data_IF_351996763135
#
_entry.id   IF_351996763135
#
_cell.length_a   1.000
_cell.length_b   1.000
_cell.length_c   1.000
_cell.angle_alpha   90.00
_cell.angle_beta   90.00
_cell.angle_gamma   90.00
#
_symmetry.space_group_name_H-M   'P 1'
#
loop_
_entity.id
_entity.type
_entity.pdbx_description
1 polymer ?
#
# COMPACT_ATOMS: atom_id res chain seq x y z
N UNK A 1 15.71 15.27 7.15
CA UNK A 1 14.69 13.94 6.41
C UNK A 1 14.65 13.18 7.74
N UNK A 2 13.83 12.59 7.91
CA UNK A 2 14.05 11.26 9.02
C UNK A 2 14.44 10.44 8.39
N UNK A 3 14.86 9.49 9.00
CA UNK A 3 15.02 8.03 8.25
C UNK A 3 14.33 7.30 8.54
N UNK A 4 13.67 6.28 7.31
CA UNK A 4 12.83 5.19 7.16
C UNK A 4 12.53 4.61 8.57
N UNK A 5 11.60 4.12 8.88
CA UNK A 5 11.10 3.47 9.95
C UNK A 5 11.69 1.94 9.57
N UNK A 6 12.03 1.58 10.86
CA UNK A 6 12.92 -0.09 10.26
C UNK A 6 11.94 -1.10 9.81
N UNK A 7 12.32 -2.16 9.60
CA UNK A 7 11.48 -2.94 8.44
C UNK A 7 10.89 -4.27 9.38
N UNK A 8 9.62 -3.98 9.99
CA UNK A 8 8.66 -4.94 10.39
C UNK A 8 9.13 -6.75 10.70
N UNK A 9 8.67 -7.19 11.74
CA UNK A 9 9.11 -8.99 11.65
C UNK A 9 7.37 -9.25 10.90
N UNK A 10 7.61 -10.37 10.27
CA UNK A 10 6.06 -11.22 9.98
C UNK A 10 5.40 -11.01 11.03
N UNK A 11 5.85 -11.30 12.53
CA UNK A 11 4.87 -11.21 13.07
C UNK A 11 3.91 -9.82 13.43
N UNK A 12 4.92 -9.06 13.50
CA UNK A 12 4.46 -7.49 13.46
C UNK A 12 3.33 -7.43 12.13
N UNK A 13 3.84 -7.72 10.47
CA UNK A 13 3.25 -7.52 9.80
C UNK A 13 1.71 -8.41 9.72
N UNK A 14 1.81 -9.58 10.23
CA UNK A 14 0.41 -10.49 10.54
C UNK A 14 -0.39 -9.75 11.35
N UNK A 15 0.34 -8.74 12.48
CA UNK A 15 -0.64 -7.80 13.31
C UNK A 15 -1.14 -7.12 12.83
N UNK A 16 -0.37 -6.45 11.91
CA UNK A 16 -1.03 -4.93 11.40
C UNK A 16 -2.03 -5.90 9.86
N UNK A 17 -2.05 -6.49 9.58
CA UNK A 17 -2.80 -7.38 8.44
C UNK A 17 -4.36 -7.95 9.26
N UNK A 18 -4.54 -7.58 10.56
CA UNK A 18 -5.59 -8.23 11.44
C UNK A 18 -6.56 -6.71 10.99
N UNK A 19 -5.82 -5.85 10.78
CA UNK A 19 -6.62 -4.48 10.76
C UNK A 19 -6.88 -3.90 9.46
N UNK A 20 -6.66 -4.39 8.43
CA UNK A 20 -6.64 -4.21 7.26
C UNK A 20 -7.63 -5.23 6.32
N UNK A 21 -8.13 -5.01 5.54
CA UNK A 21 -8.94 -5.65 4.74
C UNK A 21 -8.30 -6.01 3.11
N UNK A 22 -8.04 -7.55 2.98
CA UNK A 22 -7.66 -8.09 1.87
C UNK A 22 -6.13 -7.59 1.42
N UNK A 23 -5.51 -6.99 1.75
CA UNK A 23 -3.86 -7.31 1.82
C UNK A 23 -3.33 -8.51 2.51
N UNK A 24 -2.14 -9.13 1.29
CA UNK A 24 -1.75 -10.18 1.25
C UNK A 24 -0.33 -9.58 1.70
N UNK A 25 0.19 -10.40 2.18
CA UNK A 25 1.74 -10.45 2.51
C UNK A 25 2.10 -11.47 2.32
N UNK A 26 3.56 -11.08 0.94
CA UNK A 26 4.22 -12.11 0.51
C UNK A 26 6.08 -12.07 0.91
N UNK A 27 6.53 -13.39 1.70
CA UNK A 27 7.43 -13.05 2.26
C UNK A 27 8.81 -13.09 0.76
N UNK A 28 8.01 -14.10 -0.15
CA UNK A 28 9.48 -13.72 -1.41
C UNK A 28 9.59 -12.80 -2.26
N UNK A 29 8.31 -11.68 -2.07
CA UNK A 29 8.63 -10.45 -2.35
C UNK A 29 9.25 -9.06 -1.54
N UNK A 30 8.68 -9.94 -0.01
CA UNK A 30 9.05 -9.10 1.17
C UNK A 30 8.10 -7.84 0.66
N UNK A 31 6.32 -8.03 0.58
CA UNK A 31 5.52 -7.08 -0.29
C UNK A 31 4.29 -7.38 0.43
N UNK A 32 3.39 -6.47 0.31
CA UNK A 32 1.87 -6.19 0.78
C UNK A 32 1.26 -5.77 -0.83
N UNK A 33 0.17 -6.89 -0.86
CA UNK A 33 -0.31 -6.08 -2.03
C UNK A 33 -1.95 -6.62 -2.13
N UNK A 34 -2.67 -5.81 -2.72
CA UNK A 34 -4.24 -6.02 -3.05
C UNK A 34 -5.03 -5.05 -4.60
N UNK A 35 -6.02 -5.77 -4.85
CA UNK A 35 -6.25 -5.59 -6.18
C UNK A 35 -7.52 -4.93 -5.36
N UNK A 36 -8.11 -3.67 -5.88
CA UNK A 36 -9.08 -3.15 -5.93
C UNK A 36 -9.82 -2.60 -7.02
N UNK A 37 -11.60 -2.75 -7.19
CA UNK A 37 -12.25 -2.68 -7.96
C UNK A 37 -13.44 -1.83 -7.92
N UNK A 38 -13.83 -0.93 -8.82
CA UNK A 38 -14.54 0.46 -8.90
C UNK A 38 -15.21 0.29 -9.88
N UNK A 39 -16.66 1.22 -10.26
CA UNK A 39 -17.73 0.94 -10.92
C UNK A 39 -17.33 1.26 -12.09
N UNK A 40 -16.25 2.41 -12.28
CA UNK A 40 -15.53 2.82 -13.49
C UNK A 40 -14.05 3.23 -13.79
N UNK A 41 -13.88 3.83 -14.39
CA UNK A 41 -12.23 4.35 -14.67
C UNK A 41 -12.39 5.56 -13.97
N UNK A 42 -13.40 6.17 -13.90
CA UNK A 42 -13.13 7.59 -12.90
C UNK A 42 -12.78 7.33 -11.98
N UNK A 43 -13.84 6.69 -11.20
CA UNK A 43 -13.79 5.85 -9.59
C UNK A 43 -12.32 5.70 -9.51
N UNK A 44 -11.82 4.89 -10.22
CA UNK A 44 -10.56 3.91 -10.31
C UNK A 44 -9.19 5.69 -10.12
N UNK A 45 -9.29 5.94 -11.34
CA UNK A 45 -8.40 7.70 -11.22
C UNK A 45 -8.85 7.97 -9.74
N UNK A 46 -9.49 8.41 -9.31
CA UNK A 46 -10.03 9.65 -8.26
C UNK A 46 -9.52 9.04 -7.26
N UNK A 47 -9.45 7.21 -7.02
CA UNK A 47 -8.77 6.91 -5.97
C UNK A 47 -7.37 6.64 -5.74
N UNK A 48 -6.84 6.70 -6.77
CA UNK A 48 -5.31 6.54 -7.42
C UNK A 48 -4.85 8.32 -7.25
N UNK A 49 -5.56 9.01 -7.48
CA UNK A 49 -5.07 10.90 -7.38
C UNK A 49 -4.98 10.73 -6.28
N UNK A 50 -6.00 10.23 -5.22
CA UNK A 50 -5.70 10.65 -3.55
C UNK A 50 -4.90 9.87 -3.06
N UNK A 51 -4.54 8.68 -2.94
CA UNK A 51 -3.28 7.63 -3.16
C UNK A 51 -1.90 8.40 -3.33
N UNK A 52 -2.22 9.28 -4.74
CA UNK A 52 -0.73 9.78 -4.87
C UNK A 52 -0.31 11.24 -3.91
N UNK A 53 -1.40 12.14 -3.43
CA UNK A 53 -1.14 12.66 -2.79
C UNK A 53 -0.50 12.47 -1.99
N UNK A 54 -0.86 11.78 -0.99
CA UNK A 54 -0.79 11.01 0.44
C UNK A 54 0.60 10.28 -0.10
N UNK A 55 0.82 9.67 -1.06
CA UNK A 55 2.06 8.92 -1.24
C UNK A 55 3.44 10.24 -1.45
N UNK A 56 3.09 11.39 -1.64
CA UNK A 56 3.73 12.39 -1.61
C UNK A 56 3.94 12.79 -0.52
N UNK A 57 3.07 13.23 0.46
CA UNK A 57 3.18 13.82 1.48
C UNK A 57 3.58 12.55 2.66
N UNK A 58 3.95 11.63 2.41
CA UNK A 58 4.80 10.65 3.28
C UNK A 58 6.28 10.09 2.46
N UNK A 59 6.58 10.66 1.36
CA UNK A 59 7.72 10.29 0.25
C UNK A 59 7.94 9.05 0.25
N UNK A 60 6.71 8.08 0.32
CA UNK A 60 6.79 6.90 0.02
C UNK A 60 5.65 6.51 -0.82
N UNK A 61 6.22 6.12 -2.22
CA UNK A 61 4.91 5.58 -2.99
C UNK A 61 4.50 4.12 -3.59
N UNK A 62 3.70 3.73 -3.97
CA UNK A 62 3.10 2.34 -4.22
C UNK A 62 3.90 2.45 -5.41
N UNK A 63 4.08 0.50 -5.92
CA UNK A 63 4.16 -0.08 -7.06
C UNK A 63 2.93 -0.32 -7.39
N UNK A 64 2.32 0.17 -8.70
CA UNK A 64 1.10 -0.05 -9.34
C UNK A 64 0.62 -0.15 -10.55
N UNK A 65 -0.16 -0.57 -10.70
CA UNK A 65 -0.46 -0.42 -11.74
C UNK A 65 -2.38 -0.28 -12.13
N UNK A 66 -2.82 0.30 -13.09
CA UNK A 66 -4.38 0.17 -13.46
C UNK A 66 -4.92 -0.30 -14.77
N UNK A 67 -5.60 -0.81 -14.84
CA UNK A 67 -6.57 -1.55 -15.88
C UNK A 67 -8.00 -0.83 -16.14
N UNK A 68 -8.84 -0.17 -16.43
CA UNK A 68 -10.16 0.48 -16.50
C UNK A 68 -10.19 0.98 -15.22
N UNK A 69 -11.29 -0.06 -14.71
CA UNK A 69 -11.78 -0.12 -13.02
C UNK A 69 -11.35 -0.69 -12.04
N UNK A 70 -9.80 -1.29 -12.35
CA UNK A 70 -9.32 -1.65 -11.29
C UNK A 70 -7.57 -1.25 -11.01
N UNK A 71 -7.14 -1.47 -10.00
CA UNK A 71 -5.76 -0.80 -9.47
C UNK A 71 -5.19 -2.00 -8.65
N UNK A 72 -4.01 -2.42 -8.59
CA UNK A 72 -3.25 -3.37 -8.46
C UNK A 72 -2.50 -2.84 -7.65
N UNK A 73 -2.43 -2.81 -6.28
CA UNK A 73 -1.01 -1.94 -5.30
C UNK A 73 -0.49 -3.16 -4.64
N UNK A 74 1.24 -2.72 -4.92
CA UNK A 74 2.51 -3.86 -4.49
C UNK A 74 2.47 -2.79 -3.34
N UNK A 75 3.23 -2.70 -2.59
CA UNK A 75 3.86 -1.56 -1.30
C UNK A 75 5.19 -2.23 -0.34
N UNK A 76 5.99 -1.72 -0.69
CA UNK A 76 6.86 -1.95 0.45
C UNK A 76 8.50 -0.94 0.83
N UNK A 77 9.21 -1.12 1.32
CA UNK A 77 9.97 -0.03 1.28
C UNK A 77 11.20 -0.65 0.91
N UNK A 78 12.10 0.53 -0.20
CA UNK A 78 12.86 -0.56 -1.11
C UNK A 78 14.28 -1.01 0.20
N UNK A 79 14.08 0.92 0.27
CA UNK A 79 15.63 1.02 1.11
C UNK A 79 15.88 0.54 2.63
N UNK A 80 14.90 -0.73 3.30
CA UNK A 80 14.35 -1.23 4.36
C UNK A 80 14.97 -2.74 3.48
N UNK A 81 14.06 -3.00 2.33
CA UNK A 81 14.32 -4.21 2.31
C UNK A 81 12.85 -4.98 2.42
N UNK A 82 12.06 -4.60 2.80
CA UNK A 82 10.32 -5.22 3.24
C UNK A 82 9.33 -3.73 3.29
N UNK A 83 8.54 -4.55 4.52
CA UNK A 83 7.39 -3.70 4.99
C UNK A 83 8.06 -3.07 5.96
N UNK A 84 7.46 -2.20 6.39
CA UNK A 84 7.80 -0.80 7.09
C UNK A 84 6.31 0.01 7.99
N UNK A 85 6.30 0.67 9.06
CA UNK A 85 4.99 1.29 9.23
C UNK A 85 4.45 2.17 8.30
N UNK A 86 5.24 2.34 7.29
CA UNK A 86 4.95 3.75 6.21
C UNK A 86 3.88 2.90 4.92
N UNK A 87 4.14 1.23 5.09
CA UNK A 87 3.65 0.49 4.09
C UNK A 87 1.95 0.21 4.75
N UNK A 88 1.72 0.06 5.96
CA UNK A 88 0.92 0.26 6.58
C UNK A 88 0.10 1.03 6.91
N UNK A 89 0.34 2.68 6.83
CA UNK A 89 -0.04 3.65 7.09
C UNK A 89 -0.83 3.98 5.63
N UNK A 90 -0.12 3.72 4.43
CA UNK A 90 -0.44 3.98 3.66
C UNK A 90 -1.63 2.51 2.69
N UNK A 91 -1.62 1.47 3.60
CA UNK A 91 -2.72 0.54 3.08
C UNK A 91 -3.73 0.82 4.05
N UNK A 92 -3.62 1.26 4.92
CA UNK A 92 -4.81 1.96 5.61
C UNK A 92 -5.34 3.16 5.32
N UNK A 93 -4.65 3.91 4.84
CA UNK A 93 -5.33 4.97 3.83
C UNK A 93 -6.04 4.62 3.15
N UNK A 94 -5.48 3.60 2.19
CA UNK A 94 -6.09 2.82 1.00
C UNK A 94 -7.20 2.51 0.81
N UNK A 95 -7.86 2.01 1.92
CA UNK A 95 -8.41 0.83 2.56
C UNK A 95 -10.17 2.01 2.66
N UNK A 96 -9.21 3.04 3.24
CA UNK A 96 -10.24 4.53 3.68
C UNK A 96 -10.82 4.89 2.62
N UNK A 97 -9.83 4.67 1.51
CA UNK A 97 -10.20 5.87 0.36
C UNK A 97 -11.40 5.19 -0.61
N UNK A 98 -11.47 4.10 -0.81
CA UNK A 98 -12.23 2.87 -1.50
C UNK A 98 -13.56 2.97 -1.06
#
# INVERSE_FOLDING_TARGET
MPARPEKLTETEINTALNRLSGWVYSSETKSLSKNFSFKSFSEAWAFMSRCALLAETLNHHPDWSNSYNRVCVTLMTHDRGGVTALDIQLATAMDSYC
#
